data_IF_172165090844
#
_entry.id   IF_172165090844
#
_cell.length_a   1.000
_cell.length_b   1.000
_cell.length_c   1.000
_cell.angle_alpha   90.00
_cell.angle_beta   90.00
_cell.angle_gamma   90.00
#
_symmetry.space_group_name_H-M   'P 1'
#
loop_
_entity.id
_entity.type
_entity.pdbx_description
1 polymer ?
#
# COMPACT_ATOMS: atom_id res chain seq x y z
N UNK A 1 48.44 5.26 36.59
CA UNK A 1 46.71 5.10 37.89
C UNK A 1 46.19 4.16 36.61
N UNK A 2 46.51 2.50 36.57
CA UNK A 2 45.88 1.61 35.70
C UNK A 2 44.13 1.38 35.43
N UNK A 3 43.83 1.69 34.84
CA UNK A 3 42.34 1.13 34.63
C UNK A 3 42.07 -0.05 34.44
N UNK A 4 41.50 -1.02 35.48
CA UNK A 4 41.28 -2.01 34.72
C UNK A 4 39.82 -2.42 34.87
N UNK A 5 39.70 -2.39 33.19
CA UNK A 5 37.88 -2.58 32.88
C UNK A 5 37.62 -4.32 33.19
N UNK A 6 36.39 -4.16 33.72
CA UNK A 6 36.08 -5.50 34.35
C UNK A 6 35.35 -6.23 32.50
N UNK A 7 35.93 -7.02 32.34
CA UNK A 7 35.63 -7.87 31.03
C UNK A 7 34.35 -8.25 31.31
N UNK A 8 32.88 -8.23 30.81
CA UNK A 8 32.45 -9.24 31.52
C UNK A 8 32.52 -10.43 30.64
N UNK A 9 31.74 -11.61 30.82
CA UNK A 9 31.97 -12.75 30.60
C UNK A 9 31.26 -13.40 29.83
N UNK A 10 31.53 -13.87 28.78
CA UNK A 10 31.47 -14.05 27.64
C UNK A 10 29.81 -14.99 27.42
N UNK A 11 29.35 -15.96 28.44
CA UNK A 11 28.46 -16.66 28.92
C UNK A 11 27.59 -15.59 29.50
N UNK A 12 27.41 -14.26 29.42
CA UNK A 12 26.49 -13.37 29.97
C UNK A 12 25.04 -13.03 29.16
N UNK A 13 24.04 -13.38 29.77
CA UNK A 13 22.86 -13.12 28.76
C UNK A 13 22.96 -11.54 28.22
N UNK A 14 22.87 -11.08 27.17
CA UNK A 14 22.62 -9.56 26.73
C UNK A 14 20.99 -9.11 27.40
N UNK A 15 21.02 -8.52 28.57
CA UNK A 15 19.65 -8.12 29.23
C UNK A 15 19.74 -6.66 28.44
N UNK A 16 18.42 -6.14 28.25
CA UNK A 16 18.06 -4.99 27.83
C UNK A 16 18.36 -4.08 29.19
N UNK A 17 19.36 -2.93 28.99
CA UNK A 17 19.09 -1.83 30.22
C UNK A 17 17.62 -1.21 30.66
N UNK A 18 17.31 -2.01 31.90
CA UNK A 18 16.27 -1.06 32.33
C UNK A 18 16.62 0.37 33.38
N UNK A 19 16.88 1.12 32.44
CA UNK A 19 17.79 2.54 32.71
C UNK A 19 16.91 3.63 32.39
N UNK A 20 16.90 4.50 32.94
CA UNK A 20 16.12 5.55 32.64
C UNK A 20 16.07 6.07 31.35
N UNK A 21 17.81 6.56 30.68
CA UNK A 21 18.17 6.53 29.66
C UNK A 21 17.71 5.39 28.49
N UNK A 22 17.39 4.75 28.64
CA UNK A 22 16.82 3.63 27.86
C UNK A 22 15.65 3.58 27.33
N UNK A 23 14.69 3.49 28.66
CA UNK A 23 13.68 3.82 28.27
C UNK A 23 13.14 5.17 27.61
N UNK A 24 13.39 6.38 28.06
CA UNK A 24 13.32 7.42 27.34
C UNK A 24 13.32 7.45 25.77
N UNK A 25 14.71 6.33 25.62
CA UNK A 25 15.34 6.54 23.86
C UNK A 25 14.48 5.48 23.21
N UNK A 26 13.78 4.47 24.14
CA UNK A 26 12.97 3.83 23.48
C UNK A 26 11.33 4.75 23.08
N UNK A 27 11.13 5.39 23.86
CA UNK A 27 9.69 6.01 23.50
C UNK A 27 9.96 7.15 22.99
N UNK A 28 11.11 7.86 22.59
CA UNK A 28 11.38 8.72 21.80
C UNK A 28 11.45 7.65 20.04
N UNK A 29 12.01 6.74 20.09
CA UNK A 29 11.88 5.72 18.95
C UNK A 29 11.16 5.84 18.48
N UNK A 30 9.69 5.30 19.21
CA UNK A 30 8.53 4.44 19.16
C UNK A 30 7.47 5.95 18.44
N UNK A 31 7.67 7.13 19.56
CA UNK A 31 7.29 8.57 18.75
C UNK A 31 7.15 9.20 17.58
N UNK A 32 8.68 8.72 17.11
CA UNK A 32 9.41 8.78 15.74
C UNK A 32 8.67 7.73 14.36
N UNK A 33 8.65 6.78 15.26
CA UNK A 33 7.66 5.71 14.44
C UNK A 33 6.31 5.96 14.03
N UNK A 34 5.67 6.39 15.27
CA UNK A 34 4.17 6.59 15.24
C UNK A 34 3.96 7.62 13.91
N UNK A 35 5.01 8.65 14.00
CA UNK A 35 4.96 10.14 13.34
C UNK A 35 4.92 9.70 11.94
N UNK A 36 6.02 8.83 11.44
CA UNK A 36 6.77 8.09 10.38
C UNK A 36 5.52 7.54 9.66
N UNK A 37 4.77 6.70 10.58
CA UNK A 37 3.76 6.09 9.82
C UNK A 37 2.61 6.61 9.26
N UNK A 38 2.22 7.89 10.50
CA UNK A 38 1.14 8.67 9.62
C UNK A 38 1.51 9.88 8.63
N UNK A 39 3.10 9.85 8.91
CA UNK A 39 3.62 10.75 7.43
C UNK A 39 3.00 9.75 5.94
N UNK A 40 3.85 8.46 6.35
CA UNK A 40 3.74 7.82 5.02
C UNK A 40 1.83 7.51 5.05
N UNK A 41 1.33 7.70 5.37
CA UNK A 41 -0.41 7.45 5.41
C UNK A 41 -0.77 8.51 4.83
N UNK A 42 -0.55 9.72 5.23
CA UNK A 42 -0.85 10.44 4.92
C UNK A 42 -0.42 11.02 3.40
N UNK A 43 0.90 10.67 3.02
CA UNK A 43 1.47 10.58 1.69
C UNK A 43 0.90 9.37 0.76
N UNK A 44 0.09 8.51 1.17
CA UNK A 44 -0.55 7.40 0.45
C UNK A 44 -1.88 7.73 0.09
N UNK A 45 -2.29 8.81 0.62
CA UNK A 45 -3.67 9.24 0.20
C UNK A 45 -3.49 10.56 -0.67
N UNK A 46 -2.09 11.22 -0.88
CA UNK A 46 -2.13 12.16 -2.14
C UNK A 46 -1.80 11.15 -3.41
N UNK A 47 -2.62 11.51 -4.14
CA UNK A 47 -2.34 10.72 -5.50
C UNK A 47 -2.25 11.94 -6.64
N UNK A 48 -1.36 11.64 -7.99
CA UNK A 48 -0.83 12.51 -9.09
C UNK A 48 -1.99 12.65 -9.57
N UNK A 49 -2.85 13.34 -10.41
CA UNK A 49 -3.93 13.34 -11.20
C UNK A 49 -3.57 14.45 -12.05
N UNK A 50 -4.14 14.49 -12.94
CA UNK A 50 -3.71 15.46 -14.51
C UNK A 50 -5.24 15.95 -14.79
N UNK A 51 -5.55 17.14 -15.05
CA UNK A 51 -6.45 18.10 -15.25
C UNK A 51 -6.13 18.79 -16.53
N UNK A 52 -7.18 19.47 -16.67
CA UNK A 52 -6.75 20.34 -17.48
C UNK A 52 -6.95 21.91 -17.17
N UNK A 53 -5.84 22.89 -17.28
CA UNK A 53 -6.80 24.30 -16.69
C UNK A 53 -6.67 25.05 -18.19
N UNK A 54 -7.80 25.67 -18.71
CA UNK A 54 -7.24 26.70 -20.16
C UNK A 54 -6.91 25.70 -21.19
N UNK A 55 -7.49 24.56 -21.27
CA UNK A 55 -6.99 23.13 -22.15
C UNK A 55 -5.66 22.79 -22.13
N UNK A 56 -5.19 23.37 -21.13
CA UNK A 56 -3.21 23.03 -20.78
C UNK A 56 -3.52 21.73 -19.93
N UNK A 57 -2.64 20.31 -20.23
CA UNK A 57 -2.95 19.29 -19.06
C UNK A 57 -1.90 19.61 -18.21
N UNK A 58 -2.18 20.01 -16.81
CA UNK A 58 -1.50 20.45 -15.90
C UNK A 58 -1.87 19.06 -14.60
N UNK A 59 -0.08 18.24 -14.19
CA UNK A 59 -0.54 17.54 -13.31
C UNK A 59 -0.16 17.91 -11.32
N UNK A 60 -1.17 17.29 -10.84
CA UNK A 60 -1.31 17.89 -9.68
C UNK A 60 -1.35 16.84 -8.37
N UNK A 61 -0.94 16.90 -6.88
CA UNK A 61 -1.48 16.17 -6.38
C UNK A 61 -2.32 16.47 -5.70
N UNK A 62 -3.15 15.30 -5.47
CA UNK A 62 -4.72 16.23 -4.80
C UNK A 62 -4.73 14.75 -3.83
N UNK A 63 -5.60 14.92 -2.43
CA UNK A 63 -5.66 13.78 -1.54
C UNK A 63 -6.94 13.53 -1.94
N UNK A 64 -6.94 12.09 -2.06
CA UNK A 64 -8.09 11.08 -2.82
C UNK A 64 -9.13 10.79 -1.60
N UNK A 65 -8.88 11.12 -0.88
CA UNK A 65 -10.27 11.39 0.83
C UNK A 65 -10.88 12.53 0.21
N UNK A 66 -10.48 13.35 0.12
CA UNK A 66 -11.46 14.84 -0.27
C UNK A 66 -12.12 14.81 -1.49
N UNK A 67 -11.41 14.06 -2.75
CA UNK A 67 -12.08 13.83 -4.04
C UNK A 67 -13.32 13.09 -3.18
N UNK A 68 -12.91 11.77 -2.88
CA UNK A 68 -14.01 10.91 -2.44
C UNK A 68 -15.19 11.32 -1.65
N UNK A 69 -15.10 12.44 -0.24
CA UNK A 69 -16.01 13.01 -0.24
C UNK A 69 -17.11 14.02 -0.91
N UNK A 70 -16.34 14.99 -1.57
CA UNK A 70 -17.15 15.82 -2.61
C UNK A 70 -17.83 15.21 -3.51
N UNK A 71 -17.40 13.57 -4.09
CA UNK A 71 -17.95 12.79 -4.94
C UNK A 71 -19.08 11.85 -4.55
N UNK A 72 -19.10 11.99 -2.99
CA UNK A 72 -19.80 10.94 -2.24
C UNK A 72 -19.35 9.80 -2.19
N UNK A 73 -18.13 9.45 -2.82
CA UNK A 73 -17.83 8.15 -3.05
C UNK A 73 -17.51 7.25 -1.86
N UNK A 74 -17.67 6.08 -1.77
CA UNK A 74 -17.37 5.02 -0.71
C UNK A 74 -15.74 5.69 -0.39
N UNK A 75 -15.65 4.87 1.18
CA UNK A 75 -14.65 5.20 1.60
C UNK A 75 -13.75 3.25 0.59
N UNK A 76 -14.64 2.43 0.56
CA UNK A 76 -14.08 1.14 -0.37
C UNK A 76 -13.60 1.45 -1.63
N UNK A 77 -12.53 1.17 -2.41
CA UNK A 77 -12.25 0.92 -3.80
C UNK A 77 -13.36 0.40 -4.41
N UNK A 78 -13.91 1.29 -5.66
CA UNK A 78 -14.47 0.66 -6.19
C UNK A 78 -13.84 -0.12 -7.68
N UNK A 79 -12.98 -0.56 -7.61
CA UNK A 79 -12.42 -1.39 -8.71
C UNK A 79 -12.28 -2.24 -8.51
N UNK A 80 -13.24 -3.40 -8.86
CA UNK A 80 -13.18 -4.86 -8.66
C UNK A 80 -11.56 -5.32 -8.84
N UNK A 81 -11.63 -6.29 -8.34
CA UNK A 81 -10.17 -6.99 -8.57
C UNK A 81 -9.83 -7.42 -9.20
N UNK A 82 -8.91 -6.98 -10.33
CA UNK A 82 -8.37 -8.12 -11.81
C UNK A 82 -8.56 -9.80 -11.53
N UNK A 83 -9.70 -10.07 -12.43
CA UNK A 83 -9.78 -11.27 -12.86
C UNK A 83 -9.21 -11.74 -13.91
N UNK A 84 -8.38 -12.77 -13.72
CA UNK A 84 -7.41 -13.29 -14.86
C UNK A 84 -7.89 -14.44 -16.00
N UNK A 85 -7.89 -13.81 -16.97
CA UNK A 85 -8.70 -14.81 -18.11
C UNK A 85 -8.61 -16.41 -17.14
N UNK A 86 -9.51 -17.02 -16.78
CA UNK A 86 -9.40 -18.46 -17.24
C UNK A 86 -8.84 -19.24 -17.70
N UNK A 87 -7.61 -19.92 -17.41
CA UNK A 87 -6.50 -20.93 -18.20
C UNK A 87 -6.84 -22.29 -19.17
N UNK A 88 -8.23 -21.80 -19.04
CA UNK A 88 -9.38 -22.63 -20.10
C UNK A 88 -8.63 -22.90 -21.66
N UNK A 89 -8.08 -23.75 -22.02
CA UNK A 89 -7.48 -24.13 -23.36
C UNK A 89 -8.87 -24.55 -23.55
N UNK A 90 -10.32 -23.50 -24.32
CA UNK A 90 -11.08 -23.71 -25.28
C UNK A 90 -11.00 -24.66 -26.13
N UNK A 91 -11.01 -26.15 -26.08
CA UNK A 91 -10.86 -27.16 -26.87
C UNK A 91 -11.70 -26.61 -28.45
N UNK A 92 -10.88 -26.70 -29.68
CA UNK A 92 -11.63 -26.63 -30.66
C UNK A 92 -13.19 -26.91 -30.99
N UNK A 93 -14.57 -26.25 -31.51
CA UNK A 93 -15.71 -26.90 -31.29
C UNK A 93 -15.30 -28.15 -32.25
N UNK A 94 -15.78 -29.10 -31.84
CA UNK A 94 -15.67 -30.37 -32.24
C UNK A 94 -16.65 -30.51 -33.95
N UNK A 95 -17.53 -29.95 -33.76
CA UNK A 95 -18.66 -29.61 -35.14
C UNK A 95 -19.01 -28.26 -35.43
N UNK A 96 -18.77 -28.10 -36.81
CA UNK A 96 -19.74 -26.82 -37.55
C UNK A 96 -21.12 -26.58 -37.45
N UNK A 97 -21.72 -26.42 -36.37
CA UNK A 97 -23.53 -26.27 -35.85
C UNK A 97 -23.75 -25.56 -37.28
N UNK A 98 -24.32 -25.89 -38.05
CA UNK A 98 -24.83 -24.81 -39.17
C UNK A 98 -26.03 -24.13 -38.84
N UNK A 99 -26.10 -22.85 -38.77
CA UNK A 99 -27.06 -22.29 -38.39
C UNK A 99 -28.66 -22.63 -39.20
N UNK A 100 -29.06 -23.65 -38.61
CA UNK A 100 -30.22 -23.80 -39.46
C UNK A 100 -31.22 -22.94 -39.27
N UNK A 101 -31.29 -22.34 -38.81
CA UNK A 101 -32.78 -21.29 -37.96
C UNK A 101 -33.19 -19.92 -38.97
N UNK A 102 -31.71 -19.92 -39.20
CA UNK A 102 -31.84 -18.59 -40.80
C UNK A 102 -32.03 -19.31 -42.62
N UNK A 103 -32.30 -20.21 -42.57
CA UNK A 103 -32.49 -20.57 -44.26
C UNK A 103 -34.22 -19.53 -44.49
N UNK A 104 -33.46 -18.85 -45.09
CA UNK A 104 -34.64 -17.47 -45.51
C UNK A 104 -35.47 -18.35 -46.41
N UNK A 105 -36.57 -18.06 -45.99
CA UNK A 105 -37.79 -18.80 -46.67
C UNK A 105 -39.14 -17.96 -46.36
#
# INVERSE_FOLDING_TARGET
MSVIQARLPDDTPITVPDNTTFQVNAQQAAMEGTMQTQQQQATAEYQLIRIKIQDVPVAMQVNVGDIRAVLELPSYSLRPPFHAPPSTTTPVPVEDIVDADHIDG
#
